data_IF_292503999512
#
_entry.id   IF_292503999512
#
_cell.length_a   1.000
_cell.length_b   1.000
_cell.length_c   1.000
_cell.angle_alpha   90.00
_cell.angle_beta   90.00
_cell.angle_gamma   90.00
#
_symmetry.space_group_name_H-M   'P 1'
#
loop_
_entity.id
_entity.type
_entity.pdbx_description
1 polymer ?
#
# COMPACT_ATOMS: atom_id res chain seq x y z
N UNK A 1 -12.65 -39.09 -3.16
CA UNK A 1 -12.22 -37.60 -2.72
C UNK A 1 -10.73 -37.74 -2.19
N UNK A 2 -10.11 -36.61 -2.46
CA UNK A 2 -8.61 -36.37 -2.60
C UNK A 2 -8.86 -35.55 -2.03
N UNK A 3 -8.70 -35.46 -0.31
CA UNK A 3 -7.98 -34.71 0.65
C UNK A 3 -6.20 -34.41 0.18
N UNK A 4 -6.16 -34.11 -0.62
CA UNK A 4 -5.02 -33.22 -0.17
C UNK A 4 -4.82 -32.19 0.89
N UNK A 5 -4.18 -32.42 1.82
CA UNK A 5 -3.93 -31.65 2.52
C UNK A 5 -3.66 -30.64 2.24
N UNK A 6 -3.73 -29.55 1.98
CA UNK A 6 -3.53 -28.10 2.06
C UNK A 6 -1.68 -28.18 3.07
N UNK A 7 -0.68 -28.23 2.24
CA UNK A 7 0.45 -28.01 2.61
C UNK A 7 0.64 -27.00 3.16
N UNK A 8 0.68 -26.43 4.83
CA UNK A 8 1.24 -25.49 5.61
C UNK A 8 2.20 -24.83 4.70
N UNK A 9 2.19 -23.56 4.93
CA UNK A 9 3.11 -22.19 3.78
C UNK A 9 4.47 -22.35 5.02
N UNK A 10 5.42 -22.50 4.72
CA UNK A 10 6.68 -21.89 5.96
C UNK A 10 6.77 -20.53 5.42
N UNK A 11 8.02 -19.64 5.99
CA UNK A 11 7.86 -18.08 5.76
C UNK A 11 8.92 -17.71 4.44
N UNK A 12 9.89 -18.95 4.37
CA UNK A 12 10.59 -19.37 3.36
C UNK A 12 9.90 -19.88 1.60
N UNK A 13 8.38 -20.33 1.47
CA UNK A 13 8.15 -20.35 0.74
C UNK A 13 6.99 -19.33 -0.05
N UNK A 14 6.91 -18.20 0.85
CA UNK A 14 6.24 -17.11 0.73
C UNK A 14 7.08 -16.16 0.38
N UNK A 15 8.71 -15.55 1.08
CA UNK A 15 9.16 -14.94 0.52
C UNK A 15 10.78 -15.45 -0.26
N UNK A 16 11.36 -14.97 -0.59
CA UNK A 16 12.74 -15.13 -1.58
C UNK A 16 13.79 -14.34 -0.08
N UNK A 17 14.07 -15.16 0.56
CA UNK A 17 14.70 -15.76 1.89
C UNK A 17 16.40 -15.52 0.94
N UNK A 18 16.64 -15.72 0.09
CA UNK A 18 18.01 -16.35 -0.63
C UNK A 18 18.37 -15.23 -1.02
N UNK A 19 17.70 -13.72 -1.86
CA UNK A 19 17.83 -12.75 -2.12
C UNK A 19 17.18 -11.77 -1.32
N UNK A 20 16.55 -11.38 -0.51
CA UNK A 20 16.16 -10.84 0.92
C UNK A 20 16.30 -11.58 2.17
N UNK A 21 17.31 -11.38 2.62
CA UNK A 21 17.96 -12.06 3.76
C UNK A 21 17.50 -11.24 5.26
N UNK A 22 15.70 -11.00 5.18
CA UNK A 22 15.78 -10.46 6.35
C UNK A 22 15.37 -11.12 7.82
N UNK A 23 15.46 -12.53 7.43
CA UNK A 23 14.93 -13.69 8.55
C UNK A 23 16.53 -13.57 9.79
N UNK A 24 17.53 -12.98 9.56
CA UNK A 24 18.87 -12.52 10.07
C UNK A 24 18.90 -11.10 10.48
N UNK A 25 18.37 -10.46 11.06
CA UNK A 25 17.98 -8.94 11.43
C UNK A 25 19.56 -8.55 11.18
N UNK A 26 20.32 -8.98 12.38
CA UNK A 26 21.81 -8.76 12.29
C UNK A 26 22.98 -9.23 11.48
N UNK A 27 22.93 -9.84 10.37
CA UNK A 27 23.28 -10.44 9.93
C UNK A 27 23.95 -9.46 8.88
N UNK A 28 25.10 -9.30 8.07
CA UNK A 28 25.48 -8.49 7.18
C UNK A 28 25.07 -8.28 5.56
N UNK A 29 24.22 -9.20 5.27
CA UNK A 29 23.21 -9.20 4.05
C UNK A 29 22.12 -8.32 4.56
N UNK A 30 21.59 -8.42 5.47
CA UNK A 30 20.13 -8.02 5.92
C UNK A 30 20.80 -6.28 6.24
N UNK A 31 21.66 -5.92 7.15
CA UNK A 31 21.91 -5.12 7.23
C UNK A 31 22.39 -4.11 5.79
N UNK A 32 22.72 -4.65 4.74
CA UNK A 32 23.12 -3.61 3.33
C UNK A 32 22.01 -3.94 2.82
N UNK A 33 20.77 -4.77 2.98
CA UNK A 33 19.89 -4.71 2.85
C UNK A 33 18.57 -3.69 3.05
N UNK A 34 18.98 -3.30 4.66
CA UNK A 34 18.42 -2.09 5.44
C UNK A 34 19.27 -1.14 4.74
N UNK A 35 19.99 -0.61 4.67
CA UNK A 35 20.65 0.41 4.38
C UNK A 35 20.62 0.97 2.83
N UNK A 36 20.36 -0.13 1.79
CA UNK A 36 19.64 0.21 0.66
C UNK A 36 18.40 0.83 0.51
N UNK A 37 17.67 -0.02 0.98
CA UNK A 37 16.30 0.82 1.42
C UNK A 37 15.77 2.01 2.11
N UNK A 38 16.77 2.03 3.68
CA UNK A 38 16.78 3.44 3.25
C UNK A 38 17.29 5.00 2.71
N UNK A 39 18.54 4.37 1.68
CA UNK A 39 19.16 4.98 0.72
C UNK A 39 18.50 5.72 -0.07
N UNK A 40 17.63 4.34 -0.95
CA UNK A 40 16.23 4.96 -1.29
C UNK A 40 14.89 5.36 -0.96
N UNK A 41 14.53 4.90 0.26
CA UNK A 41 13.81 6.27 0.60
C UNK A 41 14.03 7.56 0.71
N UNK A 42 15.11 7.65 1.95
CA UNK A 42 15.94 9.15 1.49
C UNK A 42 15.88 10.16 -0.13
N UNK A 43 16.22 9.30 -0.80
CA UNK A 43 16.82 9.77 -2.10
C UNK A 43 15.43 10.25 -3.16
N UNK A 44 14.59 9.06 -3.21
CA UNK A 44 13.30 8.85 -3.91
C UNK A 44 11.63 8.70 -3.09
N UNK A 45 12.04 8.59 -1.72
CA UNK A 45 10.36 8.70 -1.16
C UNK A 45 9.55 7.36 -1.43
N UNK A 46 10.42 6.53 -2.02
CA UNK A 46 9.89 5.24 -2.34
C UNK A 46 11.65 3.96 -2.13
N UNK A 47 11.05 2.74 -1.88
CA UNK A 47 11.62 1.47 -2.07
C UNK A 47 10.86 0.50 -2.47
N UNK A 48 11.54 -0.47 -3.66
CA UNK A 48 10.79 -1.46 -4.35
C UNK A 48 12.24 -2.62 -4.25
N UNK A 49 11.62 -3.95 -3.84
CA UNK A 49 12.05 -5.29 -3.23
C UNK A 49 11.25 -5.96 -4.53
N UNK A 50 11.64 -6.01 -5.91
CA UNK A 50 11.31 -6.53 -6.55
C UNK A 50 11.38 -8.45 -6.19
N UNK A 51 9.95 -9.20 -6.56
CA UNK A 51 9.91 -10.94 -6.23
C UNK A 51 10.67 -11.10 -5.10
N UNK A 52 9.71 -9.96 -4.09
CA UNK A 52 9.80 -10.36 -2.48
C UNK A 52 9.32 -11.79 -2.41
N UNK A 53 8.00 -11.58 -2.64
CA UNK A 53 6.98 -12.60 -2.66
C UNK A 53 6.88 -13.58 -3.64
N UNK A 54 7.15 -14.64 -3.81
CA UNK A 54 7.54 -15.69 -4.45
C UNK A 54 6.15 -16.38 -5.18
N UNK A 55 6.36 -16.24 -6.67
CA UNK A 55 5.18 -16.21 -8.08
C UNK A 55 3.94 -17.19 -7.22
N UNK A 56 4.55 -18.38 -6.59
CA UNK A 56 3.70 -19.69 -6.05
C UNK A 56 3.02 -18.97 -5.00
N UNK A 57 3.26 -18.58 -3.97
CA UNK A 57 2.93 -17.57 -3.04
C UNK A 57 1.65 -16.53 -3.07
N UNK A 58 2.12 -15.59 -4.73
CA UNK A 58 1.65 -14.46 -5.32
C UNK A 58 0.28 -15.22 -6.02
N UNK A 59 0.57 -16.10 -6.68
CA UNK A 59 -0.32 -17.02 -7.46
C UNK A 59 -2.08 -17.60 -6.28
N UNK A 60 -1.51 -17.98 -5.14
CA UNK A 60 -2.27 -18.61 -3.95
C UNK A 60 -2.79 -17.47 -3.21
N UNK A 61 -2.47 -15.86 -3.35
CA UNK A 61 -3.25 -15.09 -2.96
C UNK A 61 -3.98 -14.47 -3.67
N UNK A 62 -4.21 -14.77 -4.59
CA UNK A 62 -4.19 -14.16 -6.20
C UNK A 62 -6.17 -15.18 -6.48
N UNK A 63 -5.60 -16.50 -6.06
CA UNK A 63 -7.01 -17.63 -5.62
C UNK A 63 -7.44 -17.46 -4.70
N UNK A 64 -7.04 -17.34 -3.73
CA UNK A 64 -8.08 -16.78 -2.54
C UNK A 64 -8.66 -15.23 -2.70
N UNK A 65 -8.03 -14.64 -3.49
CA UNK A 65 -8.95 -13.12 -3.13
C UNK A 65 -9.65 -13.51 -4.32
N UNK A 66 -9.56 -14.08 -5.68
CA UNK A 66 -10.66 -14.15 -6.24
C UNK A 66 -12.20 -14.91 -5.79
N UNK A 67 -11.83 -16.40 -4.34
CA UNK A 67 -13.10 -16.76 -4.08
C UNK A 67 -13.63 -15.78 -3.50
N UNK A 68 -12.94 -14.89 -2.55
CA UNK A 68 -13.01 -13.49 -1.71
C UNK A 68 -13.99 -11.86 -2.15
N UNK A 69 -13.83 -12.36 -3.86
CA UNK A 69 -14.17 -10.98 -4.48
C UNK A 69 -15.88 -10.65 -4.39
N UNK A 70 -16.57 -11.15 -4.35
CA UNK A 70 -18.07 -11.24 -3.83
C UNK A 70 -18.14 -10.21 -2.82
N UNK A 71 -17.27 -10.85 -1.90
CA UNK A 71 -17.40 -10.01 -0.42
C UNK A 71 -16.41 -8.33 -0.28
N UNK A 72 -15.71 -8.00 -1.29
CA UNK A 72 -14.90 -7.03 -1.14
C UNK A 72 -16.04 -5.97 -0.98
N UNK A 73 -15.71 -4.94 -0.36
CA UNK A 73 -17.04 -3.71 -0.11
C UNK A 73 -16.32 -2.58 -1.78
N UNK A 74 -17.09 -2.07 -2.29
CA UNK A 74 -16.76 -1.35 -3.13
C UNK A 74 -17.02 0.14 -2.44
N UNK A 75 -15.81 0.96 -2.91
CA UNK A 75 -15.50 2.53 -2.47
C UNK A 75 -15.77 3.22 -3.69
N UNK A 76 -16.42 4.06 -3.89
CA UNK A 76 -16.36 5.33 -4.64
C UNK A 76 -16.74 6.65 -4.12
N UNK A 77 -15.34 7.26 -4.19
CA UNK A 77 -15.83 9.14 -3.56
C UNK A 77 -14.90 10.30 -4.24
N UNK A 78 -15.28 11.08 -4.05
CA UNK A 78 -14.20 12.43 -4.44
C UNK A 78 -13.88 12.95 -2.90
N UNK A 79 -12.47 13.39 -2.98
CA UNK A 79 -11.76 13.91 -2.31
C UNK A 79 -10.66 14.93 -2.47
N UNK A 80 -10.41 16.07 -1.66
CA UNK A 80 -9.17 16.67 -2.02
C UNK A 80 -8.11 15.61 -1.77
N UNK A 81 -6.78 16.47 -2.01
CA UNK A 81 -5.60 15.93 -1.79
C UNK A 81 -5.13 15.43 -0.28
N UNK A 82 -5.69 15.99 0.60
CA UNK A 82 -5.40 16.14 1.98
C UNK A 82 -6.76 15.63 3.00
N UNK A 83 -7.29 14.99 1.95
CA UNK A 83 -8.68 13.59 2.97
C UNK A 83 -9.06 15.10 3.92
N UNK A 84 -9.45 16.00 4.03
CA UNK A 84 -9.62 17.46 5.13
C UNK A 84 -11.56 17.61 4.88
N UNK A 85 -11.94 18.39 5.16
CA UNK A 85 -13.45 18.81 5.09
C UNK A 85 -12.86 19.91 3.99
N UNK A 86 -13.46 19.88 3.35
CA UNK A 86 -14.17 21.32 2.18
C UNK A 86 -14.10 22.66 3.24
N UNK A 87 -13.29 23.80 2.18
CA UNK A 87 -12.88 25.16 2.94
C UNK A 87 -13.23 26.15 2.30
N UNK A 88 -14.88 26.66 2.25
CA UNK A 88 -14.96 26.89 1.08
C UNK A 88 -14.65 28.84 1.31
N UNK A 89 -14.01 28.94 2.12
CA UNK A 89 -13.51 30.42 2.41
C UNK A 89 -11.87 30.33 1.91
N UNK A 90 -11.20 29.14 0.98
CA UNK A 90 -10.27 29.30 0.25
C UNK A 90 -10.21 29.78 -1.18
N UNK A 91 -9.56 29.95 -2.29
CA UNK A 91 -9.79 30.34 -3.37
C UNK A 91 -10.17 29.06 -3.58
N UNK A 92 -10.99 28.89 -5.18
CA UNK A 92 -11.60 27.38 -5.61
C UNK A 92 -10.72 27.03 -6.58
N UNK A 93 -9.55 27.75 -6.72
CA UNK A 93 -8.14 26.78 -7.25
C UNK A 93 -7.15 26.27 -6.19
N UNK A 94 -7.95 26.32 -5.13
CA UNK A 94 -6.41 25.97 -3.61
C UNK A 94 -6.70 24.68 -3.82
N UNK A 95 -5.42 23.67 -3.62
CA UNK A 95 -5.11 22.35 -3.72
C UNK A 95 -6.03 21.47 -2.72
N UNK A 96 -6.81 22.13 -1.77
CA UNK A 96 -7.55 21.71 -0.34
C UNK A 96 -8.88 21.94 -0.61
N UNK A 97 -8.93 22.31 -2.14
CA UNK A 97 -10.44 22.43 -2.21
C UNK A 97 -10.77 21.41 -3.85
N UNK A 98 -9.50 21.61 -4.59
CA UNK A 98 -9.23 20.98 -5.84
C UNK A 98 -10.01 19.08 -5.52
N UNK A 99 -10.99 18.97 -6.07
CA UNK A 99 -11.42 17.39 -5.78
C UNK A 99 -10.98 16.67 -6.94
N UNK A 100 -10.55 14.94 -6.35
CA UNK A 100 -10.42 14.02 -7.20
C UNK A 100 -10.90 13.01 -6.67
N UNK A 101 -11.16 11.53 -8.09
CA UNK A 101 -12.10 10.73 -7.66
C UNK A 101 -11.22 9.69 -7.34
N UNK A 102 -11.66 8.88 -6.63
CA UNK A 102 -11.20 7.61 -6.05
C UNK A 102 -12.23 6.65 -6.12
N UNK A 103 -11.53 5.17 -6.66
CA UNK A 103 -12.87 4.19 -6.91
C UNK A 103 -11.95 3.14 -6.59
N UNK A 104 -12.51 2.29 -6.10
CA UNK A 104 -11.65 0.67 -5.82
C UNK A 104 -12.39 -0.51 -4.90
N UNK A 105 -12.09 -1.59 -4.84
CA UNK A 105 -12.61 -3.19 -4.24
C UNK A 105 -11.65 -2.73 -2.91
N UNK A 106 -12.56 -3.33 -1.94
CA UNK A 106 -11.28 -4.19 -0.74
C UNK A 106 -11.88 -5.26 0.09
N UNK A 107 -10.87 -6.08 0.18
CA UNK A 107 -11.37 -7.39 1.33
C UNK A 107 -9.98 -6.86 1.94
N UNK A 108 -10.99 -7.09 3.22
CA UNK A 108 -10.41 -6.56 4.84
C UNK A 108 -9.63 -7.72 5.60
N UNK A 109 -8.77 -7.96 6.30
CA UNK A 109 -8.18 -8.41 6.76
C UNK A 109 -9.22 -9.81 7.98
N UNK A 110 -10.15 -9.49 8.34
CA UNK A 110 -11.08 -10.38 9.00
C UNK A 110 -11.38 -11.19 7.43
N UNK A 111 -11.31 -11.13 6.44
CA UNK A 111 -12.05 -11.89 5.50
C UNK A 111 -10.98 -12.55 4.97
N UNK A 112 -9.34 -12.24 5.15
CA UNK A 112 -8.76 -13.27 4.63
C UNK A 112 -7.87 -14.22 5.27
N UNK A 113 -7.99 -16.03 5.14
CA UNK A 113 -8.44 -16.85 5.66
C UNK A 113 -6.63 -17.02 6.23
N UNK A 114 -7.18 -17.72 7.29
CA UNK A 114 -6.02 -18.26 8.76
C UNK A 114 -4.64 -18.85 7.95
N UNK A 115 -5.12 -19.48 7.23
CA UNK A 115 -3.76 -20.46 5.79
C UNK A 115 -3.31 -19.57 5.08
N UNK A 116 -3.84 -18.21 4.50
CA UNK A 116 -3.00 -17.72 3.34
C UNK A 116 -1.47 -16.98 3.79
N UNK A 117 -0.64 -17.05 2.30
CA UNK A 117 0.45 -16.75 2.59
C UNK A 117 0.49 -15.16 2.98
N UNK A 118 -0.40 -14.69 2.63
CA UNK A 118 -0.27 -13.10 3.00
C UNK A 118 -0.64 -12.96 4.36
N UNK A 119 -1.57 -13.54 4.94
CA UNK A 119 -1.42 -13.73 6.34
C UNK A 119 -0.24 -14.02 6.94
N UNK A 120 0.33 -15.19 7.07
CA UNK A 120 1.46 -15.32 7.36
C UNK A 120 2.56 -14.37 6.81
N UNK A 121 2.80 -13.90 5.97
CA UNK A 121 3.59 -12.86 5.37
C UNK A 121 3.45 -11.70 6.60
N UNK A 122 2.49 -11.25 6.43
CA UNK A 122 1.95 -10.15 7.60
C UNK A 122 2.33 -10.30 9.02
N UNK A 123 1.98 -11.54 9.46
CA UNK A 123 1.67 -11.96 10.95
C UNK A 123 3.32 -12.16 11.45
N UNK A 124 4.81 -12.31 10.46
CA UNK A 124 5.78 -12.57 10.95
C UNK A 124 6.59 -11.29 11.46
N UNK A 125 6.66 -11.21 12.27
CA UNK A 125 7.65 -10.68 13.20
C UNK A 125 9.00 -9.87 12.24
N UNK A 126 9.79 -10.82 11.62
CA UNK A 126 10.77 -10.47 10.73
C UNK A 126 11.01 -9.41 9.32
N UNK A 127 9.17 -10.10 9.38
CA UNK A 127 8.91 -8.16 8.52
C UNK A 127 8.62 -7.30 9.11
N UNK A 128 8.17 -7.09 9.95
CA UNK A 128 8.19 -5.98 10.60
C UNK A 128 9.03 -5.20 11.31
N UNK A 129 10.30 -6.17 11.93
CA UNK A 129 11.22 -5.61 12.36
C UNK A 129 12.27 -5.30 10.78
N UNK A 130 12.18 -5.80 9.87
CA UNK A 130 13.00 -4.93 8.37
C UNK A 130 12.18 -4.06 8.05
N UNK A 131 11.11 -3.50 8.47
CA UNK A 131 10.42 -2.69 7.75
C UNK A 131 10.31 -1.07 8.84
N UNK A 132 10.82 -1.79 10.26
CA UNK A 132 11.16 -0.70 10.92
C UNK A 132 12.48 -0.43 10.71
N UNK A 133 13.06 -1.29 11.15
CA UNK A 133 14.94 -0.87 10.32
C UNK A 133 14.82 -0.17 9.28
N UNK A 134 14.09 -0.55 7.89
CA UNK A 134 14.31 0.67 6.40
C UNK A 134 13.74 1.50 6.63
N UNK A 135 12.47 1.97 7.65
CA UNK A 135 12.15 3.13 7.77
C UNK A 135 12.36 4.47 9.23
N UNK A 136 13.51 3.43 9.96
CA UNK A 136 14.31 4.43 10.91
C UNK A 136 13.51 4.82 11.81
N UNK A 137 12.43 4.03 11.95
CA UNK A 137 11.71 4.03 13.60
C UNK A 137 12.30 3.27 14.50
N UNK A 138 12.26 3.70 15.90
CA UNK A 138 12.38 3.22 16.96
C UNK A 138 11.37 1.87 17.16
N UNK A 139 10.24 2.32 17.27
CA UNK A 139 9.16 1.38 17.46
C UNK A 139 8.54 1.59 16.19
N UNK A 140 7.50 -0.29 15.83
CA UNK A 140 6.90 -0.71 14.71
C UNK A 140 6.11 -1.48 15.08
N UNK A 141 4.67 -1.42 15.07
CA UNK A 141 3.73 -2.68 15.54
C UNK A 141 3.13 -2.55 14.51
N UNK A 142 2.14 -4.00 13.63
CA UNK A 142 1.36 -3.97 13.36
C UNK A 142 -0.21 -3.82 13.63
N UNK A 143 -0.51 -3.14 12.56
CA UNK A 143 -2.11 -2.32 12.83
C UNK A 143 -2.73 -2.98 13.57
N UNK A 144 -3.60 -3.14 14.63
CA UNK A 144 -4.57 -3.66 15.23
C UNK A 144 -6.29 -3.44 14.81
N UNK A 145 -6.06 -3.02 13.88
CA UNK A 145 -7.66 -2.77 13.58
C UNK A 145 -8.30 -4.33 12.44
N UNK A 146 -9.80 -4.43 12.88
CA UNK A 146 -10.03 -5.87 12.29
C UNK A 146 -10.09 -6.45 11.17
N UNK A 147 -10.09 -5.04 10.79
CA UNK A 147 -10.77 -4.96 8.80
C UNK A 147 -9.40 -4.24 8.48
N UNK A 148 -8.76 -3.21 9.02
CA UNK A 148 -7.51 -2.21 7.77
C UNK A 148 -6.24 -2.92 8.07
N UNK A 149 -6.05 -4.05 9.24
CA UNK A 149 -4.86 -4.02 9.81
C UNK A 149 -3.77 -4.66 8.20
N UNK A 150 -4.43 -5.39 7.54
CA UNK A 150 -4.27 -5.82 5.94
C UNK A 150 -5.39 -5.87 4.74
N UNK A 151 -5.02 -5.46 3.97
CA UNK A 151 -6.57 -5.45 3.24
C UNK A 151 -5.67 -6.02 1.33
N UNK A 152 -6.98 -6.26 0.71
CA UNK A 152 -6.39 -6.59 -0.37
C UNK A 152 -7.06 -5.68 -1.48
N UNK A 153 -6.77 -5.01 -2.06
CA UNK A 153 -7.15 -3.65 -2.93
C UNK A 153 -7.41 -4.21 -4.50
N UNK A 154 -8.42 -4.11 -4.99
CA UNK A 154 -8.90 -4.44 -6.46
C UNK A 154 -9.42 -2.90 -7.37
N UNK A 155 -8.40 -2.77 -8.23
CA UNK A 155 -8.88 -1.75 -9.08
C UNK A 155 -9.65 -2.33 -10.83
N UNK A 156 -10.60 -2.38 -11.20
CA UNK A 156 -11.53 -2.53 -12.14
C UNK A 156 -11.25 -1.61 -12.93
N UNK A 157 -12.18 -1.84 -14.10
CA UNK A 157 -11.90 -1.13 -15.17
C UNK A 157 -11.99 0.75 -14.92
N UNK A 158 -11.48 1.57 -14.95
CA UNK A 158 -11.91 2.97 -14.50
C UNK A 158 -11.46 3.27 -13.53
N UNK A 159 -11.03 2.22 -12.39
CA UNK A 159 -10.86 2.17 -11.19
C UNK A 159 -9.14 3.10 -10.74
N UNK A 160 -9.68 4.35 -9.97
CA UNK A 160 -8.61 4.87 -10.00
C UNK A 160 -7.64 5.39 -8.31
N UNK A 161 -7.04 5.83 -8.09
CA UNK A 161 -6.70 6.44 -6.21
C UNK A 161 -6.33 7.89 -6.44
N UNK A 162 -7.10 8.88 -6.52
CA UNK A 162 -6.80 10.12 -7.23
C UNK A 162 -6.08 10.60 -5.81
N UNK A 163 -4.56 11.77 -6.65
CA UNK A 163 -4.10 12.58 -6.12
C UNK A 163 -4.12 12.79 -4.54
N UNK A 164 -3.55 12.07 -3.81
CA UNK A 164 -3.16 12.18 -2.20
C UNK A 164 -2.01 11.96 -1.17
N UNK A 165 -1.84 12.63 -0.22
CA UNK A 165 -1.12 12.39 0.69
C UNK A 165 -1.38 11.46 1.42
N UNK A 166 -1.24 10.55 2.07
CA UNK A 166 -1.03 9.85 3.31
C UNK A 166 -1.49 10.33 4.80
N UNK A 167 -2.43 9.52 5.30
CA UNK A 167 -2.15 10.27 7.06
C UNK A 167 -0.95 9.57 7.45
N UNK A 168 -0.68 8.33 7.69
CA UNK A 168 0.67 7.58 7.72
C UNK A 168 1.82 7.67 7.26
N UNK A 169 3.18 8.21 8.19
CA UNK A 169 4.72 8.39 7.39
C UNK A 169 4.92 7.46 6.19
N UNK A 170 4.25 6.61 6.40
CA UNK A 170 4.38 5.32 5.06
C UNK A 170 3.61 4.68 5.01
N UNK A 171 3.73 4.05 4.08
CA UNK A 171 2.97 2.42 3.30
C UNK A 171 3.65 1.66 2.99
N UNK A 172 3.30 0.49 3.42
CA UNK A 172 4.07 -0.39 2.98
C UNK A 172 2.99 -1.12 1.87
N UNK A 173 2.94 -1.68 0.63
CA UNK A 173 2.55 -2.41 -0.16
C UNK A 173 3.41 -3.57 -1.09
N UNK A 174 2.48 -4.41 -1.15
CA UNK A 174 2.55 -5.89 -2.07
C UNK A 174 1.93 -6.03 -3.47
N UNK A 175 2.84 -6.06 -4.66
CA UNK A 175 1.87 -6.03 -5.65
C UNK A 175 1.61 -7.71 -5.97
N UNK A 176 0.44 -7.38 -6.57
CA UNK A 176 0.04 -8.90 -6.70
C UNK A 176 -0.52 -9.66 -8.13
N UNK A 177 -0.94 -8.59 -8.43
CA UNK A 177 -1.36 -8.31 -9.98
C UNK A 177 -1.24 -6.92 -10.44
N UNK A 178 -0.51 -6.85 -12.06
CA UNK A 178 -0.85 -5.43 -12.69
C UNK A 178 -2.08 -6.05 -13.75
N UNK A 179 -2.69 -4.58 -14.06
CA UNK A 179 -3.71 -4.76 -15.29
C UNK A 179 -3.25 -4.41 -16.26
N UNK A 180 -3.57 -4.77 -18.19
CA UNK A 180 -3.41 -4.49 -18.77
C UNK A 180 -2.78 -3.67 -19.73
N UNK A 181 -3.57 -2.12 -18.57
CA UNK A 181 -3.38 -1.13 -19.19
C UNK A 181 -3.34 0.16 -18.12
N UNK A 182 -2.83 0.98 -17.81
CA UNK A 182 -2.89 2.13 -16.84
C UNK A 182 -2.87 1.39 -15.34
N UNK A 183 -3.37 2.11 -14.25
CA UNK A 183 -3.05 1.28 -12.92
C UNK A 183 -1.65 1.68 -12.70
N UNK A 184 -0.83 2.22 -12.84
CA UNK A 184 0.18 3.09 -12.91
C UNK A 184 0.14 3.65 -11.34
N UNK A 185 1.59 3.19 -10.64
CA UNK A 185 1.65 4.13 -8.92
C UNK A 185 2.62 5.22 -9.70
N UNK A 186 2.07 6.65 -10.05
CA UNK A 186 2.44 7.82 -9.81
C UNK A 186 2.78 8.60 -8.50
N UNK A 187 4.40 9.07 -8.03
CA UNK A 187 4.08 9.87 -7.17
C UNK A 187 5.12 11.23 -7.30
N UNK A 188 5.01 12.21 -6.76
CA UNK A 188 6.11 13.01 -6.61
C UNK A 188 6.80 13.42 -5.30
N UNK A 189 7.46 12.73 -4.91
CA UNK A 189 8.63 13.06 -3.87
C UNK A 189 9.01 13.84 -3.20
N UNK A 190 8.61 14.09 -1.96
CA UNK A 190 9.24 14.99 -0.95
C UNK A 190 8.32 16.41 -1.64
N UNK A 191 7.33 16.63 -1.98
CA UNK A 191 6.75 17.86 -2.10
C UNK A 191 6.14 18.48 -1.36
N UNK A 192 5.96 18.25 -0.08
CA UNK A 192 5.92 18.68 1.17
C UNK A 192 6.67 18.47 2.45
N UNK A 193 6.74 18.96 3.52
CA UNK A 193 7.54 18.74 4.46
C UNK A 193 6.40 19.19 5.95
N UNK A 194 7.16 19.29 7.33
CA UNK A 194 6.40 19.74 8.12
C UNK A 194 6.49 21.35 8.59
N UNK A 195 6.91 21.93 7.47
CA UNK A 195 7.18 23.56 7.25
C UNK A 195 6.79 23.91 6.43
N UNK A 196 6.47 23.47 5.26
CA UNK A 196 6.02 24.10 4.04
C UNK A 196 4.89 23.16 3.29
N UNK A 197 3.54 22.98 2.83
CA UNK A 197 2.94 22.40 1.82
C UNK A 197 3.05 22.47 0.42
N UNK A 198 3.82 23.71 0.25
CA UNK A 198 4.15 23.61 -1.06
C UNK A 198 3.06 24.14 -1.99
N UNK A 199 1.80 24.20 -1.69
CA UNK A 199 0.49 23.98 -2.22
C UNK A 199 0.92 25.06 -3.52
N UNK A 200 1.47 25.86 -4.42
CA UNK A 200 1.72 25.93 -5.88
C UNK A 200 2.20 24.86 -6.37
N UNK A 201 2.98 23.90 -6.07
CA UNK A 201 3.68 22.62 -6.90
C UNK A 201 2.31 21.55 -6.55
N UNK A 202 1.43 21.27 -5.72
CA UNK A 202 1.17 20.35 -5.50
C UNK A 202 -0.44 21.13 -6.32
N UNK A 203 -1.11 22.12 -6.13
CA UNK A 203 -1.66 22.99 -7.13
C UNK A 203 -1.04 22.69 -9.03
N UNK A 204 0.24 22.42 -9.25
CA UNK A 204 0.79 21.74 -10.68
C UNK A 204 0.54 21.06 -10.97
N UNK A 205 0.79 20.31 -10.16
CA UNK A 205 0.30 18.43 -10.29
C UNK A 205 -1.00 18.32 -10.44
N UNK A 206 -1.73 18.71 -9.25
CA UNK A 206 -3.56 18.85 -9.74
C UNK A 206 -3.93 19.07 -11.15
N UNK A 207 -3.33 19.96 -11.54
CA UNK A 207 -3.49 20.51 -13.27
C UNK A 207 -3.25 19.84 -14.12
N UNK A 208 -1.87 19.01 -13.91
CA UNK A 208 -1.31 18.02 -14.88
C UNK A 208 -0.22 18.02 -15.24
N UNK A 209 0.64 18.82 -14.55
CA UNK A 209 1.99 19.45 -14.35
C UNK A 209 3.25 17.95 -14.12
N UNK A 210 3.60 17.14 -14.94
CA UNK A 210 4.65 15.83 -14.54
C UNK A 210 5.97 15.90 -14.69
N UNK A 211 6.51 17.32 -14.36
CA UNK A 211 7.88 17.39 -14.30
C UNK A 211 8.63 16.55 -13.40
N UNK A 212 8.05 16.83 -12.31
CA UNK A 212 8.49 15.74 -10.68
C UNK A 212 7.65 14.54 -10.66
N UNK A 213 6.91 14.09 -11.77
CA UNK A 213 6.25 12.68 -11.03
C UNK A 213 7.30 11.75 -11.91
N UNK A 214 7.13 10.70 -10.62
CA UNK A 214 7.48 9.60 -11.16
C UNK A 214 6.59 7.95 -11.07
N UNK A 215 7.26 7.29 -11.76
CA UNK A 215 6.54 6.08 -11.62
C UNK A 215 7.33 4.84 -10.70
N UNK A 216 6.11 3.54 -10.13
CA UNK A 216 6.62 3.39 -9.07
C UNK A 216 6.10 1.66 -9.28
N UNK A 217 6.08 1.40 -10.50
CA UNK A 217 5.65 0.33 -11.48
C UNK A 217 6.59 -1.06 -10.93
N UNK A 218 5.24 -2.07 -10.31
CA UNK A 218 6.48 -3.39 -9.85
C UNK A 218 5.22 -4.41 -10.16
N UNK A 219 6.26 -5.61 -11.23
CA UNK A 219 5.84 -6.77 -11.34
C UNK A 219 5.25 -7.46 -10.41
N UNK A 220 4.58 -9.05 -10.30
CA UNK A 220 3.71 -9.51 -9.28
C UNK A 220 4.96 -10.05 -8.54
N UNK A 221 4.58 -10.25 -7.24
CA UNK A 221 5.81 -10.52 -5.58
C UNK A 221 6.41 -8.85 -5.71
N UNK A 222 6.50 -7.61 -5.99
CA UNK A 222 7.17 -6.62 -5.54
C UNK A 222 6.35 -6.15 -4.20
N UNK A 223 7.48 -6.33 -3.30
CA UNK A 223 7.01 -4.87 -1.95
C UNK A 223 7.81 -3.55 -2.18
N UNK A 224 6.94 -2.62 -1.74
CA UNK A 224 7.20 -1.50 -1.85
C UNK A 224 6.86 -0.60 -0.75
N UNK A 225 8.42 0.08 0.03
CA UNK A 225 7.96 1.22 0.86
C UNK A 225 8.32 2.56 0.00
N UNK A 226 7.14 3.65 0.96
CA UNK A 226 6.68 4.45 0.19
C UNK A 226 6.30 5.34 1.35
N UNK A 227 7.09 6.88 0.90
CA UNK A 227 6.92 8.36 1.72
C UNK A 227 5.60 9.15 1.73
N UNK A 228 4.61 8.35 1.93
CA UNK A 228 3.49 8.50 1.49
C UNK A 228 2.71 10.08 2.16
N UNK A 229 3.39 10.40 3.16
CA UNK A 229 2.88 12.21 3.90
C UNK A 229 3.44 12.95 3.41
N UNK A 230 4.62 12.44 2.81
CA UNK A 230 5.31 13.91 1.88
C UNK A 230 5.43 14.02 0.88
N UNK A 231 4.95 12.37 0.01
CA UNK A 231 5.08 12.94 -1.52
C UNK A 231 3.32 12.24 -1.87
N UNK A 232 2.65 13.60 -2.99
CA UNK A 232 1.83 13.41 -2.92
C UNK A 232 1.87 12.31 -4.18
N UNK A 233 0.79 11.20 -4.24
CA UNK A 233 0.82 10.05 -5.35
C UNK A 233 -0.57 9.65 -5.39
N UNK A 234 -0.85 9.04 -6.62
CA UNK A 234 -2.11 8.80 -7.00
C UNK A 234 -2.05 6.96 -7.77
N UNK A 235 -2.95 6.19 -8.08
CA UNK A 235 -3.17 5.35 -8.74
C UNK A 235 -4.06 5.84 -10.38
N UNK A 236 -3.08 5.62 -11.51
CA UNK A 236 -3.65 6.09 -12.50
C UNK A 236 -5.15 5.37 -12.68
N UNK A 237 -6.75 5.36 -13.72
CA UNK A 237 -7.19 5.12 -14.03
C UNK A 237 -6.58 3.44 -14.97
N UNK A 238 -7.38 2.67 -14.31
CA UNK A 238 -6.83 1.31 -15.13
C UNK A 238 -7.96 1.13 -16.45
N UNK A 239 -7.20 0.11 -17.36
CA UNK A 239 -7.49 0.09 -18.08
C UNK A 239 -7.54 -1.33 -18.99
N UNK A 240 -8.53 -1.81 -19.74
CA UNK A 240 -8.93 -3.58 -19.89
C UNK A 240 -9.50 -4.10 -18.99
N UNK A 241 -9.67 -5.23 -18.70
CA UNK A 241 -10.09 -6.39 -18.17
C UNK A 241 -10.04 -6.48 -17.15
N UNK A 242 -8.44 -6.69 -16.94
CA UNK A 242 -7.59 -7.68 -15.90
C UNK A 242 -7.50 -6.42 -14.72
N UNK A 243 -7.96 -6.54 -13.65
CA UNK A 243 -7.95 -5.69 -12.24
C UNK A 243 -6.58 -5.72 -12.01
N UNK A 244 -5.84 -4.53 -11.22
CA UNK A 244 -4.99 -4.10 -10.78
C UNK A 244 -5.22 -4.70 -9.14
N UNK A 245 -4.35 -5.18 -8.72
CA UNK A 245 -4.44 -6.13 -7.38
C UNK A 245 -3.50 -6.01 -6.44
N UNK A 246 -3.15 -5.23 -5.68
CA UNK A 246 -2.63 -4.96 -4.56
C UNK A 246 -2.66 -5.38 -3.29
N UNK A 247 -1.94 -5.60 -2.11
CA UNK A 247 -1.95 -5.77 -0.80
C UNK A 247 -1.55 -4.68 -0.32
N UNK A 248 -2.17 -3.83 1.05
CA UNK A 248 -1.77 -2.81 1.87
C UNK A 248 -1.43 -3.83 3.17
N UNK A 249 -0.26 -3.40 3.59
CA UNK A 249 0.10 -3.72 4.79
C UNK A 249 0.32 -2.93 5.92
N UNK A 250 -0.84 -2.59 7.00
CA UNK A 250 -0.85 -1.48 7.72
C UNK A 250 -0.22 -1.31 9.18
N UNK A 251 1.19 -0.51 9.25
CA UNK A 251 1.57 -0.51 10.93
C UNK A 251 1.56 0.65 11.21
N UNK A 252 1.62 0.95 12.52
CA UNK A 252 1.81 1.69 13.54
C UNK A 252 2.45 2.08 14.42
N UNK A 253 2.99 3.54 15.39
CA UNK A 253 4.06 3.63 16.30
C UNK A 253 3.21 3.18 17.40
N UNK A 254 1.94 2.84 17.59
CA UNK A 254 1.39 2.39 18.53
C UNK A 254 0.54 1.26 18.84
N UNK A 255 0.94 -0.02 19.85
CA UNK A 255 0.33 -0.87 19.80
C UNK A 255 -0.52 -1.49 19.43
N UNK A 256 -1.82 -0.25 20.03
CA UNK A 256 -3.41 -0.76 19.84
C UNK A 256 -4.07 -0.08 19.27
N UNK A 257 -3.25 0.85 18.06
CA UNK A 257 -3.46 1.55 16.73
C UNK A 257 -4.57 0.64 15.99
N UNK A 258 -6.06 1.61 15.55
CA UNK A 258 -7.18 1.05 15.02
C UNK A 258 -7.50 2.37 14.07
N UNK A 259 -7.98 2.06 12.92
CA UNK A 259 -8.86 2.91 12.01
C UNK A 259 -10.08 3.45 13.22
N UNK A 260 -10.66 4.75 12.51
CA UNK A 260 -11.78 5.29 13.06
C UNK A 260 -13.00 4.45 12.57
N UNK A 261 -14.10 4.65 13.12
CA UNK A 261 -15.50 3.73 12.84
C UNK A 261 -15.65 4.30 10.97
N UNK A 262 -15.61 5.59 11.32
CA UNK A 262 -15.85 6.36 9.70
C UNK A 262 -14.62 5.98 8.70
N UNK A 263 -13.71 5.70 8.83
CA UNK A 263 -12.81 4.94 7.91
C UNK A 263 -13.07 3.78 7.67
N UNK A 264 -13.64 2.58 8.70
CA UNK A 264 -13.42 1.18 8.84
C UNK A 264 -15.16 1.35 7.44
N UNK A 265 -16.20 2.26 7.80
CA UNK A 265 -17.22 2.35 7.05
C UNK A 265 -17.05 2.89 6.24
N UNK A 266 -16.30 3.25 5.61
CA UNK A 266 -16.00 4.33 4.51
C UNK A 266 -15.09 3.15 3.32
N UNK A 267 -14.36 2.67 4.17
CA UNK A 267 -13.16 1.33 3.36
C UNK A 267 -13.49 0.38 2.77
N UNK A 268 -14.39 -0.25 3.66
CA UNK A 268 -14.75 -2.13 4.52
C UNK A 268 -16.06 -2.25 4.51
N UNK A 269 -16.82 -0.95 4.70
CA UNK A 269 -18.16 -1.39 5.05
C UNK A 269 -18.99 -1.74 6.06
N UNK A 270 -17.88 -1.22 7.09
CA UNK A 270 -18.49 -1.90 8.45
C UNK A 270 -18.16 -1.17 9.63
N UNK A 271 -18.44 -0.61 10.36
CA UNK A 271 -18.54 0.05 11.72
C UNK A 271 -17.87 -0.60 13.01
N UNK A 272 -17.98 -1.86 12.85
CA UNK A 272 -17.48 -3.29 14.04
C UNK A 272 -16.25 -3.40 13.98
#
# INVERSE_FOLDING_TARGET
MDTTAARAWAIGDVIDLGRYPIAEPDATPAQSLIQHCRSQLKARGACQLQGFMRPEAVAAVLREASTLEGLAHRTEATHNAYFSKDQPALAADDPRRLQVRSAKRAIGWNQIGSQSPLRLLYEWDGLTEFIRAAVELPVLYRDADPVGACSIMFYDERDELGWHFDNSEFAVTLMLQTSEGGGSFEFAPWIRDSHDERLGEVRGILAGARDRVLSLDGAPGTLALFQGRHSIHRVTPVEGKTPRVNAVLAYAQEPDHRLTQLNRELFYGTGE
#
